data_IF_806519320846
#
_entry.id   IF_806519320846
#
_cell.length_a   1.000
_cell.length_b   1.000
_cell.length_c   1.000
_cell.angle_alpha   90.00
_cell.angle_beta   90.00
_cell.angle_gamma   90.00
#
_symmetry.space_group_name_H-M   'P 1'
#
loop_
_entity.id
_entity.type
_entity.pdbx_description
1 polymer ?
#
# COMPACT_ATOMS: atom_id res chain seq x y z
N UNK A 1 10.83 2.41 -3.48
CA UNK A 1 10.35 1.49 -2.76
C UNK A 1 11.35 0.68 -1.97
N UNK A 2 10.98 0.20 -0.48
CA UNK A 2 11.44 -0.69 0.09
C UNK A 2 10.85 -1.23 0.78
N UNK A 3 11.22 -3.19 0.62
CA UNK A 3 10.31 -4.34 0.90
C UNK A 3 11.05 -4.37 2.20
N UNK A 4 9.68 -5.08 2.74
CA UNK A 4 10.17 -5.61 4.50
C UNK A 4 8.72 -6.83 4.73
N UNK A 5 9.00 -7.81 5.62
CA UNK A 5 8.22 -8.37 6.61
C UNK A 5 7.96 -8.53 7.46
N UNK A 6 6.99 -9.04 8.26
CA UNK A 6 6.35 -8.72 9.41
C UNK A 6 5.86 -10.57 9.07
N UNK A 7 5.58 -11.27 10.70
CA UNK A 7 5.23 -12.53 10.51
C UNK A 7 3.87 -12.99 9.93
N UNK A 8 3.50 -11.82 9.92
CA UNK A 8 2.04 -11.49 9.08
C UNK A 8 1.49 -11.76 7.75
N UNK A 9 2.76 -10.63 6.99
CA UNK A 9 2.49 -9.86 5.84
C UNK A 9 3.68 -9.46 5.04
N UNK A 10 3.96 -9.48 3.78
CA UNK A 10 5.08 -8.97 3.18
C UNK A 10 4.18 -7.50 2.97
N UNK A 11 5.44 -6.48 3.05
CA UNK A 11 5.09 -5.14 2.67
C UNK A 11 5.77 -4.72 1.72
N UNK A 12 5.28 -4.15 1.03
CA UNK A 12 5.99 -2.94 -0.47
C UNK A 12 6.21 -1.49 -0.20
N UNK A 13 6.83 -1.01 1.01
CA UNK A 13 6.52 0.31 1.24
C UNK A 13 6.96 1.78 0.11
N UNK A 14 6.24 3.01 0.11
CA UNK A 14 6.56 3.69 -0.69
C UNK A 14 7.24 4.99 0.22
N UNK A 15 8.15 5.46 0.41
CA UNK A 15 8.24 6.78 1.02
C UNK A 15 7.71 8.09 -0.20
N UNK A 16 7.02 9.00 0.09
CA UNK A 16 6.28 9.90 -0.46
C UNK A 16 6.83 11.45 -0.01
N UNK A 17 7.53 12.08 -0.47
CA UNK A 17 8.13 13.04 -0.17
C UNK A 17 6.74 14.23 0.27
N UNK A 18 6.77 15.15 0.87
CA UNK A 18 6.06 15.79 1.84
C UNK A 18 6.19 16.91 1.39
N UNK A 19 6.81 17.67 -0.02
CA UNK A 19 6.42 18.73 -0.48
C UNK A 19 5.63 18.95 -1.62
N UNK A 20 4.97 20.06 -1.82
CA UNK A 20 4.19 20.42 -2.81
C UNK A 20 4.71 19.68 -4.29
N UNK A 21 5.83 20.00 -4.32
CA UNK A 21 6.16 19.13 -6.03
C UNK A 21 6.76 18.10 -5.96
N UNK A 22 6.14 17.09 -4.64
CA UNK A 22 6.02 15.76 -5.19
C UNK A 22 4.93 15.11 -5.00
N UNK A 23 3.97 15.93 -5.03
CA UNK A 23 2.30 15.47 -4.85
C UNK A 23 1.83 14.92 -6.29
N UNK A 24 2.55 15.08 -7.25
CA UNK A 24 2.55 14.20 -8.33
C UNK A 24 2.64 12.83 -8.41
N UNK A 25 4.08 12.31 -7.77
CA UNK A 25 4.39 11.00 -7.23
C UNK A 25 3.34 10.33 -6.16
N UNK A 26 3.33 11.34 -5.58
CA UNK A 26 1.49 10.54 -4.31
C UNK A 26 0.59 10.17 -5.06
N UNK A 27 0.01 11.05 -5.83
CA UNK A 27 -0.65 10.68 -6.95
C UNK A 27 -1.20 9.43 -7.63
N UNK A 28 0.60 9.29 -8.47
CA UNK A 28 0.23 7.85 -9.39
C UNK A 28 0.82 6.84 -7.93
N UNK A 29 1.45 6.87 -7.27
CA UNK A 29 1.47 5.72 -6.26
C UNK A 29 0.76 5.92 -5.09
N UNK A 30 -0.12 6.97 -4.86
CA UNK A 30 -1.53 6.60 -3.45
C UNK A 30 -2.71 5.67 -4.40
N UNK A 31 -3.05 6.04 -5.35
CA UNK A 31 -4.12 5.08 -6.29
C UNK A 31 -3.38 3.76 -6.31
N UNK A 32 -2.29 2.82 -5.64
CA UNK A 32 -2.15 1.80 -5.37
C UNK A 32 -1.94 1.23 -3.97
N UNK A 33 -2.51 2.62 -3.23
CA UNK A 33 -1.80 2.07 -1.39
C UNK A 33 -3.38 1.50 -0.84
N UNK A 34 -2.48 0.27 -0.32
CA UNK A 34 -3.73 -0.26 0.75
C UNK A 34 -3.58 0.08 1.97
N UNK A 35 -2.83 0.90 2.09
CA UNK A 35 -3.11 1.97 3.48
C UNK A 35 -1.41 2.46 3.22
N UNK A 36 -1.57 3.61 4.51
CA UNK A 36 -1.14 4.64 4.44
C UNK A 36 -0.12 4.72 5.88
N UNK A 37 1.03 4.84 6.38
CA UNK A 37 1.60 5.23 7.78
C UNK A 37 1.79 7.05 7.94
N UNK A 38 0.70 7.60 8.53
CA UNK A 38 0.58 8.64 8.69
C UNK A 38 1.66 9.40 10.01
N UNK A 39 3.03 9.55 9.25
CA UNK A 39 4.16 10.20 10.40
C UNK A 39 3.74 12.14 10.59
N UNK A 40 3.56 12.19 12.08
CA UNK A 40 3.26 13.53 12.85
C UNK A 40 4.44 13.68 13.87
N UNK A 41 5.17 14.93 14.14
CA UNK A 41 5.90 15.09 15.18
C UNK A 41 5.27 15.40 16.50
N UNK A 42 5.38 14.97 17.43
CA UNK A 42 4.55 15.18 18.66
C UNK A 42 4.91 16.60 19.25
N UNK A 43 6.55 16.81 18.66
CA UNK A 43 6.58 18.49 19.29
C UNK A 43 6.31 19.85 18.71
N UNK A 44 5.70 19.45 17.23
CA UNK A 44 5.47 20.17 16.19
C UNK A 44 3.87 20.45 16.26
N UNK A 45 2.96 18.98 16.28
CA UNK A 45 1.70 18.88 15.88
C UNK A 45 1.42 18.96 14.67
N UNK A 46 0.06 19.07 14.29
CA UNK A 46 -0.24 18.35 12.99
C UNK A 46 0.20 20.02 11.82
N UNK A 47 0.58 19.94 10.99
CA UNK A 47 1.42 20.78 10.12
C UNK A 47 0.54 21.27 8.93
N UNK A 48 0.79 21.96 8.05
CA UNK A 48 -0.61 22.13 6.79
C UNK A 48 -0.10 21.37 5.74
N UNK A 49 0.81 20.95 6.16
CA UNK A 49 1.26 19.77 4.46
C UNK A 49 0.85 18.15 5.56
N UNK A 50 0.44 17.85 6.52
CA UNK A 50 0.00 16.89 7.54
C UNK A 50 -1.31 17.19 6.74
N UNK A 51 -2.06 18.44 6.91
CA UNK A 51 -3.75 18.35 6.35
C UNK A 51 -3.25 18.50 4.98
N UNK A 52 -2.82 18.45 3.82
CA UNK A 52 -2.56 18.10 2.40
C UNK A 52 -2.23 16.69 2.38
N UNK A 53 -1.74 16.20 3.17
CA UNK A 53 -1.26 14.11 2.98
C UNK A 53 -2.74 13.53 3.37
N UNK A 54 -4.03 14.22 4.35
CA UNK A 54 -5.03 13.44 4.53
C UNK A 54 -6.16 13.72 3.74
N UNK A 55 -6.00 14.99 3.23
CA UNK A 55 -6.68 15.44 2.12
C UNK A 55 -6.30 14.40 0.70
N UNK A 56 -5.14 14.47 0.52
CA UNK A 56 -4.90 13.64 -0.55
C UNK A 56 -4.74 12.37 -0.68
N UNK A 57 -4.30 11.30 0.85
CA UNK A 57 -4.98 10.22 0.70
C UNK A 57 -6.63 9.85 1.02
N UNK A 58 -7.29 10.78 1.10
CA UNK A 58 -8.77 10.35 1.00
C UNK A 58 -9.11 10.58 -0.28
N UNK A 59 -8.55 11.65 -0.99
CA UNK A 59 -9.22 11.75 -2.42
C UNK A 59 -8.77 10.24 -3.46
N UNK A 60 -7.36 9.36 -3.13
CA UNK A 60 -6.59 8.73 -4.13
C UNK A 60 -7.27 7.36 -3.68
N UNK A 61 -8.49 7.79 -2.20
CA UNK A 61 -9.10 6.38 -1.65
C UNK A 61 -8.35 5.80 -0.94
N UNK A 62 -7.46 5.97 -0.47
CA UNK A 62 -6.28 4.81 0.98
C UNK A 62 -8.06 4.56 1.86
N UNK A 63 -7.49 3.01 1.69
CA UNK A 63 -8.78 2.48 2.88
C UNK A 63 -8.48 2.35 4.15
N UNK A 64 -7.27 2.85 4.74
CA UNK A 64 -6.84 2.72 5.88
C UNK A 64 -5.77 3.65 6.24
N UNK A 65 -5.53 4.26 7.38
CA UNK A 65 -4.60 5.13 7.88
C UNK A 65 -4.17 4.37 9.48
N UNK A 66 -2.73 4.09 9.61
CA UNK A 66 -2.09 4.14 11.13
C UNK A 66 -1.33 5.42 11.64
N UNK A 67 -1.67 5.72 12.45
CA UNK A 67 -0.45 6.95 12.65
C UNK A 67 0.85 6.73 13.41
N UNK A 68 1.75 7.21 13.34
CA UNK A 68 2.68 7.37 14.06
C UNK A 68 2.82 8.58 14.23
N UNK A 69 2.67 9.24 15.69
CA UNK A 69 3.74 10.31 16.75
C UNK A 69 5.03 10.09 17.09
N UNK A 70 5.80 10.64 16.20
CA UNK A 70 7.13 10.39 16.07
C UNK A 70 8.34 11.86 16.83
N UNK A 71 9.15 11.58 17.38
CA UNK A 71 9.94 12.63 18.47
C UNK A 71 9.70 12.92 19.66
N UNK A 72 8.73 11.64 20.03
CA UNK A 72 8.56 11.67 21.84
C UNK A 72 9.90 11.78 22.52
N UNK A 73 11.04 11.31 22.61
CA UNK A 73 12.25 11.88 22.91
C UNK A 73 12.09 13.40 23.25
N UNK A 74 11.44 14.41 22.36
CA UNK A 74 11.92 15.93 22.29
C UNK A 74 10.46 16.12 23.47
N UNK A 75 9.42 15.45 23.80
CA UNK A 75 8.19 16.06 24.15
C UNK A 75 8.56 15.32 25.81
N UNK A 76 8.71 16.19 26.64
CA UNK A 76 8.81 16.07 28.43
C UNK A 76 7.32 15.86 28.71
N UNK A 77 6.41 16.04 28.45
CA UNK A 77 4.99 16.46 28.77
C UNK A 77 4.40 15.61 28.40
N UNK A 78 3.82 15.04 29.44
CA UNK A 78 2.52 13.56 28.71
C UNK A 78 1.23 14.56 28.23
N UNK A 79 1.13 15.76 28.95
CA UNK A 79 -0.57 16.44 28.59
C UNK A 79 -0.67 17.03 27.29
N UNK A 80 1.12 17.65 26.62
CA UNK A 80 1.26 18.17 24.93
C UNK A 80 0.82 16.57 24.20
N UNK A 81 1.74 15.56 24.64
CA UNK A 81 1.08 14.37 23.25
C UNK A 81 -0.32 13.88 23.43
N UNK A 82 -1.66 14.30 24.65
CA UNK A 82 -2.26 13.81 24.69
C UNK A 82 -2.95 15.11 24.14
N UNK A 83 -2.59 16.10 23.40
CA UNK A 83 -3.01 17.40 23.28
C UNK A 83 -3.33 17.16 21.58
N UNK A 84 -1.76 16.62 21.69
CA UNK A 84 -1.29 16.76 19.87
C UNK A 84 -1.74 15.49 19.21
N UNK A 85 -2.66 14.54 19.94
CA UNK A 85 -3.32 12.63 19.82
C UNK A 85 -4.62 13.41 19.68
N UNK A 86 -4.91 14.53 20.02
CA UNK A 86 -6.71 14.38 20.08
C UNK A 86 -6.93 15.59 18.69
N UNK A 87 -5.24 16.58 18.64
CA UNK A 87 -5.80 17.64 17.36
C UNK A 87 -5.59 16.53 16.06
N UNK A 88 -4.54 15.92 16.02
CA UNK A 88 -4.39 14.88 15.20
C UNK A 88 -5.79 13.91 14.67
N UNK A 89 -6.36 13.29 16.06
CA UNK A 89 -7.80 12.87 15.73
C UNK A 89 -8.95 13.64 14.73
N UNK A 90 -8.91 15.02 15.63
CA UNK A 90 -10.01 15.75 15.10
C UNK A 90 -9.60 16.03 13.90
N UNK A 91 -8.27 15.87 13.12
CA UNK A 91 -8.12 16.28 11.78
C UNK A 91 -8.32 15.45 10.78
N UNK A 92 -8.16 13.91 11.71
CA UNK A 92 -8.50 13.22 10.31
C UNK A 92 -9.82 12.86 10.30
N UNK A 93 -10.99 13.28 11.16
CA UNK A 93 -11.86 13.35 11.38
C UNK A 93 -12.85 13.71 10.67
N UNK A 94 -11.92 14.98 10.51
CA UNK A 94 -12.49 16.33 9.65
C UNK A 94 -12.13 16.28 8.09
N UNK A 95 -11.72 14.95 7.27
CA UNK A 95 -11.94 14.74 6.66
C UNK A 95 -12.34 13.28 6.46
N UNK A 96 -13.30 12.76 6.95
CA UNK A 96 -13.81 11.58 6.93
C UNK A 96 -13.02 10.44 6.94
N UNK A 97 -12.17 10.64 8.02
CA UNK A 97 -11.50 9.44 8.34
C UNK A 97 -11.66 8.88 9.71
N UNK A 98 -12.21 8.00 10.48
CA UNK A 98 -12.60 7.58 11.45
C UNK A 98 -11.56 7.51 12.56
N UNK A 99 -11.59 9.40 13.03
CA UNK A 99 -10.27 9.61 13.63
C UNK A 99 -9.81 9.03 15.31
N UNK A 100 -11.85 8.64 15.67
CA UNK A 100 -11.46 7.57 17.16
C UNK A 100 -10.95 6.23 17.07
N UNK A 101 -10.54 5.43 16.19
CA UNK A 101 -10.54 3.97 15.52
C UNK A 101 -9.47 3.94 15.15
N UNK A 102 -9.18 4.61 14.71
CA UNK A 102 -7.56 4.62 14.37
C UNK A 102 -6.61 4.42 15.13
N UNK A 103 -5.83 3.68 15.23
CA UNK A 103 -4.55 3.40 15.86
C UNK A 103 -3.64 4.64 15.69
N UNK A 104 -3.22 4.86 16.86
CA UNK A 104 -2.25 5.79 16.78
C UNK A 104 -0.84 5.31 17.75
N UNK A 105 0.51 5.38 17.30
CA UNK A 105 1.59 4.99 18.06
C UNK A 105 2.42 5.94 18.55
N UNK A 106 2.93 5.73 19.55
CA UNK A 106 3.84 7.18 20.16
C UNK A 106 5.30 6.38 19.85
N UNK A 107 6.96 6.74 19.72
CA UNK A 107 7.72 6.64 20.06
C UNK A 107 8.66 7.80 19.26
N UNK A 108 10.01 7.26 19.21
CA UNK A 108 10.76 8.19 18.09
C UNK A 108 11.59 7.07 17.29
N UNK A 109 11.56 7.52 16.21
CA UNK A 109 12.38 6.76 15.00
C UNK A 109 14.02 7.02 14.94
N UNK A 110 13.87 7.98 15.24
CA UNK A 110 15.41 8.35 15.79
C UNK A 110 16.31 7.20 16.87
N UNK A 111 15.08 7.03 18.16
CA UNK A 111 15.51 5.98 19.17
C UNK A 111 15.86 4.85 18.73
N UNK A 112 14.59 4.70 17.86
CA UNK A 112 14.63 2.92 17.30
C UNK A 112 15.84 2.89 16.06
N UNK A 113 16.73 4.36 15.54
CA UNK A 113 17.67 4.10 14.30
C UNK A 113 19.05 3.77 15.29
N UNK A 114 19.22 4.89 16.11
CA UNK A 114 20.29 4.80 17.03
C UNK A 114 20.47 3.74 18.59
N UNK A 115 19.72 3.00 18.47
CA UNK A 115 19.56 1.91 19.23
C UNK A 115 19.59 2.46 21.00
N UNK A 116 19.10 4.08 20.94
CA UNK A 116 18.96 4.30 22.30
C UNK A 116 17.96 4.48 23.19
N UNK A 117 17.10 4.29 23.00
CA UNK A 117 15.94 4.04 23.59
C UNK A 117 15.60 2.77 23.72
N UNK A 118 15.01 1.48 23.68
CA UNK A 118 14.01 0.47 23.17
C UNK A 118 13.07 0.99 23.29
N UNK A 119 12.25 1.62 24.53
CA UNK A 119 11.16 1.39 24.76
C UNK A 119 10.08 2.59 23.59
N UNK A 120 10.68 3.47 23.65
CA UNK A 120 10.44 4.81 22.68
C UNK A 120 11.04 4.60 21.14
N UNK A 121 11.81 3.49 20.89
CA UNK A 121 12.61 2.83 19.72
C UNK A 121 12.13 1.76 19.24
N UNK A 122 12.92 1.29 19.26
CA UNK A 122 12.39 -0.45 18.56
C UNK A 122 11.15 -1.14 18.72
N UNK A 123 10.77 -0.71 20.14
CA UNK A 123 9.33 -1.60 20.58
C UNK A 123 7.97 -0.58 20.41
N UNK A 124 8.41 0.51 20.02
CA UNK A 124 7.30 1.52 19.36
C UNK A 124 6.97 1.19 17.61
N UNK A 125 8.12 0.76 17.05
CA UNK A 125 7.93 0.83 15.64
C UNK A 125 7.50 -1.01 15.71
N UNK A 126 8.00 -1.96 16.39
CA UNK A 126 7.49 -3.35 16.61
C UNK A 126 5.75 -3.06 16.72
N UNK A 127 5.49 -2.00 17.64
CA UNK A 127 4.01 -1.83 18.14
C UNK A 127 2.95 -0.92 16.58
N UNK A 128 4.12 -0.18 16.10
CA UNK A 128 3.21 0.27 15.13
C UNK A 128 2.65 -1.13 13.97
N UNK A 129 3.97 -1.69 13.27
CA UNK A 129 3.82 -2.78 12.57
C UNK A 129 2.62 -3.81 12.70
N UNK A 130 2.75 -3.73 14.54
CA UNK A 130 1.58 -4.89 14.48
C UNK A 130 -0.17 -4.39 14.15
N UNK A 131 -0.12 -3.04 14.58
CA UNK A 131 -1.06 -2.04 14.35
C UNK A 131 -1.36 -2.11 12.91
N UNK A 132 -0.36 -1.70 12.01
CA UNK A 132 -0.51 -2.08 10.69
C UNK A 132 -0.79 -3.27 10.29
N UNK A 133 -0.27 -4.23 10.51
CA UNK A 133 -0.86 -5.80 10.55
C UNK A 133 -2.52 -5.95 10.60
N UNK A 134 -2.94 -5.58 11.71
CA UNK A 134 -3.96 -5.86 12.68
C UNK A 134 -5.19 -4.62 12.00
N UNK A 135 -4.90 -3.57 11.65
CA UNK A 135 -5.83 -2.27 11.42
C UNK A 135 -6.03 -2.25 9.74
N UNK A 136 -5.12 -2.19 8.54
CA UNK A 136 -5.14 -2.32 7.60
C UNK A 136 -5.37 -3.63 6.94
N UNK A 137 -6.64 -2.93 6.31
CA UNK A 137 -6.87 -4.57 5.54
C UNK A 137 -6.13 -5.21 4.63
N UNK A 138 -5.97 -6.31 4.28
CA UNK A 138 -5.49 -7.72 4.14
C UNK A 138 -6.08 -6.89 2.24
N UNK A 139 -5.56 -6.29 1.19
CA UNK A 139 -6.39 -5.82 0.01
C UNK A 139 -6.88 -7.47 -0.55
N UNK A 140 -8.30 -7.46 -0.86
CA UNK A 140 -9.25 -8.27 -1.06
C UNK A 140 -8.76 -8.58 -2.52
N UNK A 141 -8.21 -9.41 -2.94
CA UNK A 141 -7.80 -10.02 -4.67
C UNK A 141 -9.14 -10.15 -4.93
N UNK A 142 -9.09 -9.84 -6.12
CA UNK A 142 -10.53 -10.19 -6.74
C UNK A 142 -10.78 -11.63 -7.54
N UNK A 143 -10.06 -12.21 -6.72
CA UNK A 143 -9.97 -13.70 -7.50
C UNK A 143 -11.06 -14.53 -7.88
N UNK A 144 -12.49 -14.32 -7.33
CA UNK A 144 -13.55 -14.95 -7.24
C UNK A 144 -14.24 -13.64 -8.59
N UNK A 145 -13.77 -12.58 -9.00
CA UNK A 145 -14.31 -11.92 -10.71
C UNK A 145 -14.17 -12.64 -11.62
N UNK A 146 -14.51 -12.42 -12.63
CA UNK A 146 -14.30 -12.41 -13.77
C UNK A 146 -12.82 -12.54 -14.43
N UNK A 147 -11.83 -13.13 -14.94
CA UNK A 147 -10.54 -12.99 -15.24
C UNK A 147 -10.18 -11.65 -16.30
N UNK A 148 -9.68 -10.66 -15.84
CA UNK A 148 -9.27 -9.33 -16.19
C UNK A 148 -7.55 -9.22 -16.45
N UNK A 149 -7.21 -9.34 -17.71
CA UNK A 149 -5.70 -8.81 -17.09
C UNK A 149 -5.25 -7.53 -18.54
N UNK A 150 -4.92 -6.26 -17.95
CA UNK A 150 -4.75 -5.62 -18.84
C UNK A 150 -3.36 -5.88 -19.58
N UNK A 151 -3.41 -5.68 -21.15
CA UNK A 151 -2.44 -6.05 -21.48
C UNK A 151 -1.22 -5.11 -21.89
N UNK A 152 0.06 -5.24 -21.28
CA UNK A 152 1.38 -4.05 -21.10
C UNK A 152 2.49 -4.31 -22.21
N UNK A 153 2.64 -5.83 -22.23
CA UNK A 153 3.25 -5.90 -23.47
C UNK A 153 3.18 -7.08 -24.83
N UNK A 154 3.20 -7.61 -25.92
CA UNK A 154 3.02 -8.49 -26.11
C UNK A 154 4.50 -9.06 -26.99
N UNK A 155 5.06 -10.10 -26.56
CA UNK A 155 6.16 -10.95 -27.78
C UNK A 155 5.43 -12.41 -28.49
N UNK A 156 6.31 -12.70 -29.78
CA UNK A 156 6.42 -13.52 -30.01
C UNK A 156 7.76 -14.25 -29.89
N UNK A 157 6.91 -15.88 -29.49
CA UNK A 157 8.44 -16.76 -29.23
C UNK A 157 8.16 -17.80 -30.12
N UNK A 158 9.31 -18.11 -30.74
CA UNK A 158 9.52 -19.09 -31.22
C UNK A 158 9.10 -20.48 -31.08
N UNK A 159 8.18 -21.04 -31.82
CA UNK A 159 8.06 -22.26 -30.86
C UNK A 159 6.78 -23.01 -29.99
N UNK A 160 6.50 -21.38 -29.37
CA UNK A 160 5.50 -20.82 -27.97
C UNK A 160 4.20 -20.64 -28.95
N UNK A 161 4.42 -19.59 -29.36
CA UNK A 161 3.50 -18.74 -30.23
C UNK A 161 3.56 -17.17 -29.57
N UNK A 162 2.44 -15.96 -29.45
CA UNK A 162 1.92 -15.19 -28.59
C UNK A 162 1.85 -15.19 -27.38
N UNK A 163 2.59 -14.23 -26.70
CA UNK A 163 3.02 -14.34 -25.20
C UNK A 163 2.46 -12.80 -24.83
N UNK A 164 1.35 -12.55 -23.77
CA UNK A 164 0.85 -11.52 -23.53
C UNK A 164 1.29 -11.16 -21.90
N UNK A 165 1.96 -9.99 -21.66
CA UNK A 165 2.17 -9.47 -20.22
C UNK A 165 1.37 -8.49 -19.56
N UNK A 166 1.08 -8.83 -18.25
CA UNK A 166 0.84 -8.14 -17.60
C UNK A 166 0.09 -8.17 -16.09
N UNK A 167 0.13 -7.32 -15.01
CA UNK A 167 -0.88 -7.34 -14.06
C UNK A 167 -2.36 -7.98 -13.93
N UNK A 168 -2.45 -9.17 -13.71
CA UNK A 168 -3.65 -9.56 -13.57
C UNK A 168 -4.42 -8.90 -12.54
N UNK A 169 -5.76 -8.04 -13.03
CA UNK A 169 -6.30 -7.11 -12.28
C UNK A 169 -7.62 -7.55 -11.49
N UNK A 170 -8.27 -8.57 -12.03
CA UNK A 170 -8.88 -9.51 -11.09
C UNK A 170 -9.23 -10.87 -11.90
N UNK A 171 -9.96 -12.04 -11.10
CA UNK A 171 -10.02 -13.15 -11.38
C UNK A 171 -8.80 -14.28 -11.31
N UNK A 172 -8.86 -15.45 -11.74
CA UNK A 172 -8.11 -16.24 -11.50
C UNK A 172 -8.35 -17.21 -13.40
N UNK A 173 -7.21 -16.82 -13.76
CA UNK A 173 -6.77 -18.12 -15.61
C UNK A 173 -5.52 -19.03 -15.31
N UNK A 174 -6.28 -19.99 -15.71
CA UNK A 174 -5.63 -21.32 -15.88
C UNK A 174 -5.11 -22.02 -17.15
N UNK A 175 -4.36 -22.78 -17.71
CA UNK A 175 -3.86 -22.92 -18.45
C UNK A 175 -5.16 -23.97 -18.82
N UNK A 176 -5.17 -23.73 -20.13
CA UNK A 176 -6.13 -24.54 -20.98
C UNK A 176 -7.56 -24.03 -20.68
N UNK A 177 -7.83 -22.48 -20.24
CA UNK A 177 -8.90 -21.48 -20.09
C UNK A 177 -9.50 -20.69 -21.08
N UNK A 178 -10.68 -20.74 -21.55
CA UNK A 178 -10.88 -20.05 -22.95
C UNK A 178 -10.94 -18.13 -22.37
N UNK A 179 -10.61 -17.96 -23.25
CA UNK A 179 -10.53 -15.93 -22.87
C UNK A 179 -10.50 -15.03 -23.83
N UNK A 180 -11.07 -13.87 -23.39
CA UNK A 180 -11.76 -12.76 -25.26
C UNK A 180 -10.52 -11.82 -24.62
N UNK A 181 -9.82 -11.75 -26.00
CA UNK A 181 -9.30 -10.76 -26.32
C UNK A 181 -10.12 -9.54 -26.61
N UNK A 182 -10.70 -8.27 -25.51
CA UNK A 182 -11.42 -7.35 -25.85
C UNK A 182 -10.60 -5.90 -25.88
N UNK A 183 -10.91 -5.25 -26.85
CA UNK A 183 -10.53 -4.11 -26.86
C UNK A 183 -11.27 -2.74 -28.31
N UNK A 184 -9.94 -2.54 -28.63
CA UNK A 184 -9.80 -1.90 -30.04
C UNK A 184 -10.62 -2.30 -31.37
N UNK A 185 -10.07 -3.71 -31.55
CA UNK A 185 -10.59 -4.54 -32.48
C UNK A 185 -11.37 -5.33 -32.13
N UNK A 186 -12.04 -6.14 -33.13
CA UNK A 186 -12.80 -7.10 -32.95
C UNK A 186 -13.10 -8.08 -31.87
N UNK A 187 -13.77 -8.12 -30.64
CA UNK A 187 -13.51 -9.29 -29.78
C UNK A 187 -12.90 -11.16 -30.20
N UNK A 188 -11.86 -11.12 -29.98
CA UNK A 188 -11.81 -12.74 -30.12
C UNK A 188 -11.33 -13.25 -29.46
N UNK A 189 -11.73 -14.69 -29.26
CA UNK A 189 -11.66 -15.92 -28.60
C UNK A 189 -10.41 -16.81 -29.02
N UNK A 190 -10.07 -17.27 -27.67
CA UNK A 190 -8.45 -17.97 -27.25
C UNK A 190 -8.20 -18.56 -26.08
N UNK A 191 -7.42 -19.27 -26.30
CA UNK A 191 -7.34 -20.72 -25.21
C UNK A 191 -5.70 -20.27 -24.50
N UNK A 192 -5.72 -20.00 -23.20
CA UNK A 192 -4.35 -19.78 -22.52
C UNK A 192 -4.06 -21.24 -22.57
N UNK A 193 -2.47 -21.40 -23.41
CA UNK A 193 -1.56 -22.44 -23.61
C UNK A 193 -0.58 -22.82 -22.53
N UNK A 194 -0.32 -21.76 -21.70
CA UNK A 194 0.38 -21.45 -20.64
C UNK A 194 0.28 -20.66 -19.93
N UNK A 195 0.75 -20.40 -18.65
CA UNK A 195 1.12 -19.16 -17.71
C UNK A 195 2.59 -19.03 -17.24
N UNK A 196 3.28 -18.41 -17.13
CA UNK A 196 4.43 -17.98 -16.86
C UNK A 196 5.20 -16.77 -15.91
N UNK A 197 5.80 -16.99 -14.45
CA UNK A 197 6.13 -15.99 -13.89
C UNK A 197 7.64 -15.88 -13.72
N UNK A 198 8.30 -15.15 -13.74
CA UNK A 198 10.08 -14.93 -13.53
C UNK A 198 10.11 -16.09 -14.21
N UNK A 199 10.42 -16.64 -15.80
CA UNK A 199 10.74 -17.55 -16.05
C UNK A 199 10.54 -19.10 -15.40
N UNK A 200 9.53 -18.89 -14.42
CA UNK A 200 8.40 -20.04 -13.87
C UNK A 200 7.75 -20.67 -14.46
N UNK A 201 7.12 -21.81 -15.20
CA UNK A 201 5.44 -22.28 -15.36
C UNK A 201 4.53 -22.22 -14.48
N UNK A 202 3.38 -22.12 -14.34
CA UNK A 202 2.57 -22.04 -13.32
C UNK A 202 1.50 -22.29 -13.89
N UNK A 203 0.96 -23.34 -13.30
CA UNK A 203 -0.44 -23.81 -13.68
C UNK A 203 -1.53 -22.78 -13.78
N UNK A 204 -1.71 -22.01 -13.12
CA UNK A 204 -2.45 -20.51 -13.18
C UNK A 204 -2.12 -19.52 -12.36
N UNK A 205 -2.61 -18.10 -12.92
CA UNK A 205 -2.50 -16.76 -12.39
C UNK A 205 -3.51 -16.17 -11.99
N UNK A 206 -3.58 -15.34 -11.24
CA UNK A 206 -4.15 -14.84 -10.12
C UNK A 206 -4.38 -13.28 -9.60
N UNK A 207 -5.06 -12.89 -9.46
CA UNK A 207 -5.30 -11.15 -8.93
C UNK A 207 -3.96 -11.11 -8.48
N UNK A 208 -3.30 -9.67 -9.04
CA UNK A 208 -2.21 -9.19 -8.43
C UNK A 208 -0.67 -9.92 -8.75
N UNK A 209 -0.55 -10.89 -9.38
CA UNK A 209 0.45 -11.32 -10.53
C UNK A 209 1.07 -10.72 -11.81
N UNK A 210 2.00 -10.49 -11.41
CA UNK A 210 2.80 -9.95 -13.14
C UNK A 210 2.58 -11.50 -14.07
N UNK A 211 2.68 -11.84 -14.67
CA UNK A 211 2.41 -12.77 -16.12
C UNK A 211 2.47 -12.82 -16.99
N UNK A 212 3.21 -13.73 -17.82
CA UNK A 212 3.07 -13.60 -19.36
C UNK A 212 2.33 -15.35 -19.31
N UNK A 213 0.79 -14.47 -20.37
CA UNK A 213 -0.21 -15.66 -20.97
C UNK A 213 -0.14 -15.65 -22.34
#
# INVERSE_FOLDING_TARGET
HVEYETPARHYAHVDCPGHADYVKNMITGAAQMDGAILVCSAADGPMPQTREHILLARQVGVPAIVVFLNKVDQVDDAELLELVELEVRELLTSYDFPGDDIPIIKGSALAALEDSDKKIGEDSIRELMAAVDAYIPTPERPINLPFLLPIEDVFSISGRGTVVTGRVERGIVKVGEEVEIVGIRATTKTTVTGVEMFRKLLDQGQAGDNIGA
#
